data_IF_531453004147
#
_entry.id   IF_531453004147
#
_cell.length_a   1.000
_cell.length_b   1.000
_cell.length_c   1.000
_cell.angle_alpha   90.00
_cell.angle_beta   90.00
_cell.angle_gamma   90.00
#
_symmetry.space_group_name_H-M   'P 1'
#
loop_
_entity.id
_entity.type
_entity.pdbx_description
1 polymer ?
#
# COMPACT_ATOMS: atom_id res chain seq x y z
N UNK A 1 -14.85 6.45 17.07
CA UNK A 1 -12.98 6.56 16.82
C UNK A 1 -12.71 5.45 17.37
N UNK A 2 -11.79 4.72 15.98
CA UNK A 2 -11.67 3.45 16.53
C UNK A 2 -9.93 3.45 16.61
N UNK A 3 -9.15 3.17 17.37
CA UNK A 3 -7.62 2.83 17.40
C UNK A 3 -7.58 1.44 16.83
N UNK A 4 -7.50 1.56 15.77
CA UNK A 4 -7.38 -0.16 14.71
C UNK A 4 -5.82 0.22 14.02
N UNK A 5 -4.78 -0.79 14.80
CA UNK A 5 -4.09 -1.02 14.62
C UNK A 5 -3.93 -1.54 12.61
N UNK A 6 -4.55 -1.34 12.10
CA UNK A 6 -5.25 -2.20 11.04
C UNK A 6 -4.57 -1.13 9.83
N UNK A 7 -5.19 -0.04 10.16
CA UNK A 7 -5.03 0.83 9.20
C UNK A 7 -4.01 1.01 8.58
N UNK A 8 -3.19 0.40 8.04
CA UNK A 8 -1.91 0.21 7.43
C UNK A 8 -2.38 0.12 6.04
N UNK A 9 -3.24 -1.48 5.98
CA UNK A 9 -2.73 -2.08 4.88
C UNK A 9 -3.64 -1.51 3.46
N UNK A 10 -4.73 -0.67 3.32
CA UNK A 10 -6.04 -0.37 2.72
C UNK A 10 -6.09 1.29 3.00
N UNK A 11 -5.35 1.97 3.36
CA UNK A 11 -5.66 3.33 3.45
C UNK A 11 -4.55 4.12 2.82
N UNK A 12 -4.12 4.77 1.78
CA UNK A 12 -2.92 5.22 1.15
C UNK A 12 -3.01 6.94 2.21
N UNK A 13 -1.96 7.78 1.82
CA UNK A 13 -1.85 9.01 2.34
C UNK A 13 -0.49 9.91 1.73
N UNK A 14 -1.91 10.35 0.36
CA UNK A 14 -1.55 11.06 -0.93
C UNK A 14 -0.30 10.30 -1.71
N UNK A 15 -0.97 9.64 -2.24
CA UNK A 15 -0.16 8.65 -3.24
C UNK A 15 0.99 9.29 -4.11
N UNK A 16 1.64 9.15 -4.62
CA UNK A 16 2.29 10.13 -5.58
C UNK A 16 2.82 8.68 -6.54
N UNK A 17 2.82 7.78 -6.86
CA UNK A 17 2.84 6.76 -7.99
C UNK A 17 2.27 5.46 -7.65
N UNK A 18 1.82 4.87 -8.74
CA UNK A 18 1.43 3.61 -9.23
C UNK A 18 1.47 3.21 -10.48
N UNK A 19 1.98 1.62 -10.50
CA UNK A 19 2.47 1.06 -11.18
C UNK A 19 2.33 -1.10 -10.75
N UNK A 20 2.19 -0.91 -12.34
CA UNK A 20 1.04 -2.51 -12.15
C UNK A 20 2.06 -3.53 -12.73
N UNK A 21 2.71 -4.83 -12.80
CA UNK A 21 3.68 -5.62 -13.43
C UNK A 21 3.16 -6.64 -14.12
N UNK A 22 3.54 -7.26 -14.90
CA UNK A 22 2.93 -8.19 -15.91
C UNK A 22 2.21 -9.14 -15.31
N UNK A 23 2.33 -9.67 -14.46
CA UNK A 23 1.51 -10.87 -12.88
C UNK A 23 0.36 -9.61 -12.66
N UNK A 24 0.16 -8.34 -12.83
CA UNK A 24 -1.45 -7.91 -12.27
C UNK A 24 -0.88 -7.25 -10.87
N UNK A 25 0.54 -7.62 -10.03
CA UNK A 25 0.69 -6.78 -8.97
C UNK A 25 0.87 -5.29 -9.38
N UNK A 26 -0.13 -4.96 -8.21
CA UNK A 26 -0.10 -3.07 -7.77
C UNK A 26 0.97 -2.70 -6.86
N UNK A 27 1.60 -2.08 -7.49
CA UNK A 27 2.23 -1.18 -6.05
C UNK A 27 2.14 0.32 -5.76
N UNK A 28 2.13 0.72 -4.79
CA UNK A 28 1.53 2.14 -4.54
C UNK A 28 2.97 2.79 -3.68
N UNK A 29 3.26 4.20 -4.36
CA UNK A 29 4.02 5.03 -3.37
C UNK A 29 3.39 5.81 -2.47
N UNK A 30 2.98 5.47 -1.49
CA UNK A 30 2.41 6.00 -0.39
C UNK A 30 3.36 7.25 0.54
N UNK A 31 3.08 8.31 0.16
CA UNK A 31 4.35 9.22 0.28
C UNK A 31 4.02 9.58 1.68
N UNK A 32 3.07 9.97 2.32
CA UNK A 32 3.24 10.94 3.82
C UNK A 32 3.43 9.45 4.84
N UNK A 33 2.89 8.53 4.43
CA UNK A 33 2.87 6.94 4.85
C UNK A 33 4.63 6.35 5.32
N UNK A 34 5.21 7.22 3.77
CA UNK A 34 6.55 6.80 4.15
C UNK A 34 6.61 5.29 3.75
N UNK A 35 6.43 4.74 2.88
CA UNK A 35 6.43 3.20 2.57
C UNK A 35 5.60 3.18 1.52
N UNK A 36 6.01 1.71 0.45
CA UNK A 36 6.16 1.20 -0.44
C UNK A 36 5.16 0.23 -0.11
N UNK A 37 3.92 -0.06 -0.99
CA UNK A 37 2.84 -0.89 -0.64
C UNK A 37 2.66 -1.70 -1.74
N UNK A 38 2.19 -3.28 -1.70
CA UNK A 38 2.05 -3.96 -2.85
C UNK A 38 1.06 -4.52 -2.79
N UNK A 39 0.24 -5.02 -3.89
CA UNK A 39 -1.03 -5.66 -4.11
C UNK A 39 -0.33 -6.87 -5.10
N UNK A 40 -0.35 -8.53 -4.85
CA UNK A 40 -0.80 -9.28 -5.67
C UNK A 40 -2.51 -9.43 -6.36
N UNK A 41 -2.46 -9.45 -7.59
CA UNK A 41 -3.08 -9.34 -8.48
C UNK A 41 -5.02 -10.61 -7.44
N UNK A 42 -5.80 -9.80 -7.31
CA UNK A 42 -6.54 -10.52 -6.36
C UNK A 42 -6.89 -10.23 -5.13
N UNK A 43 -5.71 -10.09 -4.50
CA UNK A 43 -5.84 -9.29 -3.09
C UNK A 43 -6.25 -8.53 -2.91
N UNK A 44 -7.22 -8.36 -1.88
CA UNK A 44 -8.04 -7.19 -0.89
C UNK A 44 -7.32 -6.20 -0.25
N UNK A 45 -6.36 -6.97 -0.05
CA UNK A 45 -5.21 -5.87 1.13
C UNK A 45 -4.13 -6.09 0.72
N UNK A 46 -3.73 -4.98 1.25
CA UNK A 46 -1.61 -4.46 0.58
C UNK A 46 -0.90 -5.50 2.18
N UNK A 47 0.20 -5.16 1.07
CA UNK A 47 1.45 -5.57 1.98
C UNK A 47 2.43 -4.47 1.81
N UNK A 48 2.99 -3.81 2.88
CA UNK A 48 4.13 -3.12 2.77
C UNK A 48 5.31 -3.71 2.78
N UNK A 49 6.26 -3.30 1.78
CA UNK A 49 7.15 -4.01 1.14
C UNK A 49 8.18 -3.40 1.27
N UNK A 50 8.57 -2.01 1.16
CA UNK A 50 9.49 -1.06 1.68
C UNK A 50 9.33 0.26 2.74
N UNK A 51 10.03 0.66 3.63
CA UNK A 51 10.01 1.78 4.41
C UNK A 51 8.11 1.25 5.57
N UNK A 52 7.67 2.43 5.80
CA UNK A 52 6.89 2.50 7.19
C UNK A 52 7.46 2.66 8.49
N UNK A 53 6.64 4.23 8.94
CA UNK A 53 7.23 4.57 9.99
C UNK A 53 6.24 4.38 11.31
#
# INVERSE_FOLDING_TARGET
GGQGKENGLTQLSSPRGVVVDQLGTIYVADRWNNRIMRWPKGATQGSVIDGGN
#
